data_IF_375400827278
#
_entry.id   IF_375400827278
#
_cell.length_a   1.000
_cell.length_b   1.000
_cell.length_c   1.000
_cell.angle_alpha   90.00
_cell.angle_beta   90.00
_cell.angle_gamma   90.00
#
_symmetry.space_group_name_H-M   'P 1'
#
loop_
_entity.id
_entity.type
_entity.pdbx_description
1 polymer ?
#
# COMPACT_ATOMS: atom_id res chain seq x y z
N UNK A 1 -5.60 14.23 -1.12
CA UNK A 1 -6.61 15.31 -1.76
C UNK A 1 -6.15 16.73 -0.91
N UNK A 2 -5.78 16.62 0.65
CA UNK A 2 -5.72 17.56 1.19
C UNK A 2 -4.59 18.99 0.89
N UNK A 3 -3.49 18.48 0.57
CA UNK A 3 -2.44 19.11 0.00
C UNK A 3 -2.25 19.84 -0.82
N UNK A 4 -3.36 18.82 -2.21
CA UNK A 4 -3.46 20.13 -3.35
C UNK A 4 -4.42 21.14 -3.42
N UNK A 5 -5.89 20.72 -2.42
CA UNK A 5 -6.82 21.56 -2.36
C UNK A 5 -6.53 22.40 -1.39
N UNK A 6 -4.96 22.81 -0.08
CA UNK A 6 -4.61 23.28 0.50
C UNK A 6 -3.91 24.91 -0.55
N UNK A 7 -3.09 24.25 -1.18
CA UNK A 7 -2.63 24.72 -1.89
C UNK A 7 -3.14 25.68 -2.75
N UNK A 8 -4.01 25.47 -3.51
CA UNK A 8 -4.67 26.12 -4.33
C UNK A 8 -5.78 26.82 -3.90
N UNK A 9 -6.68 26.23 -2.57
CA UNK A 9 -7.17 27.47 -1.81
C UNK A 9 -5.84 28.93 -1.67
N UNK A 10 -4.74 28.69 -1.03
CA UNK A 10 -4.14 29.49 -0.79
C UNK A 10 -3.86 30.44 -1.86
N UNK A 11 -3.19 30.16 -3.09
CA UNK A 11 -3.06 30.70 -4.27
C UNK A 11 -4.33 31.30 -5.01
N UNK A 12 -5.44 31.03 -4.54
CA UNK A 12 -6.79 31.65 -4.70
C UNK A 12 -7.03 32.97 -3.49
N UNK A 13 -5.65 33.31 -2.83
CA UNK A 13 -5.87 34.60 -1.91
C UNK A 13 -6.89 33.70 -0.22
N UNK A 14 -6.95 32.55 -0.40
CA UNK A 14 -7.83 32.41 1.50
C UNK A 14 -6.72 31.92 2.29
N UNK A 15 -6.61 32.48 3.70
CA UNK A 15 -5.80 32.09 4.66
C UNK A 15 -6.26 30.35 4.75
N UNK A 16 -5.06 29.86 4.97
CA UNK A 16 -5.47 28.28 4.92
C UNK A 16 -4.15 27.61 5.85
N UNK A 17 -4.96 27.18 7.17
CA UNK A 17 -3.88 25.98 7.69
C UNK A 17 -4.35 24.23 7.19
N UNK A 18 -3.08 23.40 7.29
CA UNK A 18 -3.44 21.74 7.38
C UNK A 18 -3.00 21.36 8.13
N UNK A 19 -3.55 20.59 9.15
CA UNK A 19 -3.11 19.90 10.01
C UNK A 19 -2.67 17.66 9.14
N UNK A 20 -1.86 17.66 9.59
CA UNK A 20 -0.99 16.38 9.17
C UNK A 20 -0.62 15.29 10.32
N UNK A 21 -1.48 14.25 10.79
CA UNK A 21 -0.37 13.73 12.24
C UNK A 21 0.99 12.56 11.06
N UNK A 22 0.78 12.18 10.48
CA UNK A 22 1.83 11.76 10.00
C UNK A 22 3.10 12.35 8.71
N UNK A 23 3.34 11.63 7.39
CA UNK A 23 4.40 12.43 6.91
C UNK A 23 2.98 13.07 5.90
N UNK A 24 3.89 14.33 5.47
CA UNK A 24 3.00 14.87 4.29
C UNK A 24 3.40 14.39 2.93
N UNK A 25 2.28 14.33 1.98
CA UNK A 25 2.25 13.81 0.82
C UNK A 25 0.98 13.09 0.60
N UNK A 26 0.03 11.99 1.80
CA UNK A 26 -1.32 11.36 1.57
C UNK A 26 -0.83 10.02 1.23
N UNK A 27 -1.51 9.28 0.92
CA UNK A 27 -1.46 7.98 0.61
C UNK A 27 -0.86 7.37 -0.87
N UNK A 28 -0.82 8.43 -2.15
CA UNK A 28 -0.43 7.58 -2.82
C UNK A 28 1.04 8.15 -3.20
N UNK A 29 1.89 9.00 -2.40
CA UNK A 29 2.80 9.39 -2.30
C UNK A 29 3.63 8.63 -1.00
N UNK A 30 3.43 8.03 -0.02
CA UNK A 30 3.56 7.99 1.11
C UNK A 30 3.23 6.19 1.44
N UNK A 31 1.99 6.02 1.09
CA UNK A 31 1.88 4.51 1.49
C UNK A 31 1.38 4.23 0.15
N UNK A 32 1.34 4.47 -1.28
CA UNK A 32 0.54 4.07 -1.81
C UNK A 32 1.30 3.74 -3.51
N UNK A 33 0.60 5.04 -4.56
CA UNK A 33 1.24 4.96 -6.03
C UNK A 33 2.85 4.75 -6.17
N UNK A 34 3.97 5.60 -5.60
CA UNK A 34 4.82 5.99 -5.38
C UNK A 34 5.45 5.22 -5.01
N UNK A 35 5.66 4.40 -3.38
CA UNK A 35 6.17 3.75 -3.27
C UNK A 35 5.87 1.69 -4.12
N UNK A 36 4.83 1.98 -4.43
CA UNK A 36 4.62 0.78 -5.22
C UNK A 36 4.99 0.32 -6.84
N UNK A 37 5.19 1.85 -7.20
CA UNK A 37 5.72 1.43 -8.74
C UNK A 37 7.14 0.94 -8.25
N UNK A 38 7.79 1.61 -7.89
CA UNK A 38 9.81 1.82 -7.25
C UNK A 38 9.61 0.58 -7.37
N UNK A 39 8.71 -0.58 -5.99
CA UNK A 39 8.60 -1.85 -6.17
C UNK A 39 8.47 -2.79 -7.39
N UNK A 40 7.31 -2.26 -8.17
CA UNK A 40 6.77 -2.82 -9.33
C UNK A 40 8.56 -2.67 -10.18
N UNK A 41 9.26 -1.99 -10.47
CA UNK A 41 10.39 -1.98 -11.49
C UNK A 41 11.84 -2.51 -11.13
N UNK A 42 11.77 -2.53 -9.45
CA UNK A 42 12.31 -3.54 -8.98
C UNK A 42 12.57 -5.12 -9.40
N UNK A 43 10.69 -5.37 -9.26
CA UNK A 43 10.82 -7.06 -9.52
C UNK A 43 10.40 -7.12 -11.07
N UNK A 44 10.67 -6.08 -11.62
CA UNK A 44 10.68 -6.31 -13.45
C UNK A 44 12.04 -6.85 -13.57
N UNK A 45 13.10 -6.54 -13.30
CA UNK A 45 14.46 -6.37 -13.27
C UNK A 45 14.75 -8.19 -13.25
N UNK A 46 14.04 -8.79 -12.43
CA UNK A 46 13.97 -10.32 -12.02
C UNK A 46 13.98 -10.85 -13.42
N UNK A 47 12.95 -10.46 -13.50
CA UNK A 47 12.13 -10.81 -14.53
C UNK A 47 13.17 -10.82 -16.61
N UNK A 48 13.19 -9.15 -16.55
CA UNK A 48 13.94 -9.08 -17.59
C UNK A 48 15.59 -9.72 -17.48
N UNK A 49 15.61 -10.01 -16.46
CA UNK A 49 16.92 -10.92 -16.35
C UNK A 49 16.85 -12.30 -17.02
N UNK A 50 15.73 -12.93 -16.85
CA UNK A 50 15.22 -14.49 -16.91
C UNK A 50 15.30 -14.06 -19.24
N UNK A 51 14.35 -13.16 -19.14
CA UNK A 51 14.42 -12.75 -20.87
C UNK A 51 15.54 -12.33 -21.56
N UNK A 52 16.36 -12.09 -21.18
CA UNK A 52 17.54 -11.37 -21.34
C UNK A 52 18.59 -12.59 -22.44
N UNK A 53 17.97 -13.55 -21.99
CA UNK A 53 18.74 -14.48 -22.62
C UNK A 53 18.40 -14.86 -24.48
N UNK A 54 16.93 -14.49 -24.51
CA UNK A 54 16.31 -14.47 -25.52
C UNK A 54 16.35 -13.49 -26.99
N UNK A 55 17.20 -12.64 -26.23
CA UNK A 55 17.98 -11.30 -27.13
C UNK A 55 19.31 -11.64 -26.89
N UNK A 56 20.57 -12.18 -26.67
CA UNK A 56 21.68 -12.65 -26.97
C UNK A 56 22.27 -12.08 -25.47
N UNK A 57 22.04 -11.90 -24.14
CA UNK A 57 22.24 -11.51 -23.29
C UNK A 57 22.57 -12.76 -22.29
N UNK A 58 23.97 -12.89 -22.10
CA UNK A 58 24.27 -14.03 -20.75
C UNK A 58 24.57 -12.88 -19.80
N UNK A 59 23.29 -13.38 -18.84
CA UNK A 59 23.48 -13.13 -17.28
C UNK A 59 23.95 -14.00 -16.32
N UNK A 60 25.01 -14.13 -16.05
CA UNK A 60 25.35 -15.45 -14.99
C UNK A 60 24.80 -15.47 -13.73
N UNK A 61 24.94 -14.21 -13.17
CA UNK A 61 24.69 -14.39 -11.69
C UNK A 61 23.42 -13.11 -11.77
N UNK A 62 22.36 -12.93 -11.20
CA UNK A 62 21.60 -12.21 -10.55
C UNK A 62 21.25 -12.12 -9.08
N UNK A 63 21.75 -11.28 -8.24
CA UNK A 63 21.83 -11.68 -7.06
C UNK A 63 20.33 -10.12 -6.31
N UNK A 64 19.68 -10.09 -5.75
CA UNK A 64 18.57 -9.35 -4.84
C UNK A 64 18.83 -9.23 -3.70
N UNK A 65 18.83 -8.03 -3.55
CA UNK A 65 18.74 -7.43 -2.05
C UNK A 65 17.91 -6.58 -1.57
N UNK A 66 16.56 -6.88 -0.77
CA UNK A 66 15.55 -6.26 -0.22
C UNK A 66 15.32 -5.34 0.38
N UNK A 67 16.86 -5.24 1.75
CA UNK A 67 16.61 -3.51 1.91
C UNK A 67 17.75 -2.78 1.39
N UNK A 68 18.71 -3.07 0.62
CA UNK A 68 18.79 -1.79 -0.49
C UNK A 68 17.71 -1.40 -1.68
N UNK A 69 16.33 -2.38 -1.73
CA UNK A 69 15.36 -1.44 -2.31
C UNK A 69 14.55 -1.08 -1.81
N UNK A 70 14.19 -1.34 -0.45
CA UNK A 70 13.44 -0.72 0.41
C UNK A 70 13.99 0.79 0.74
N UNK A 71 15.02 0.46 1.01
CA UNK A 71 15.86 1.83 1.30
C UNK A 71 15.65 2.84 0.93
N UNK A 72 16.13 2.18 -0.35
CA UNK A 72 15.85 3.28 -1.28
C UNK A 72 14.62 3.54 -2.25
N UNK A 73 13.57 3.26 -1.59
CA UNK A 73 12.38 3.32 -1.58
C UNK A 73 11.78 4.17 -0.50
N UNK A 74 12.24 3.93 0.38
CA UNK A 74 11.64 5.07 1.54
C UNK A 74 12.63 6.23 1.52
N UNK A 75 13.93 6.14 1.10
CA UNK A 75 14.54 7.67 0.49
C UNK A 75 13.83 8.47 -0.47
N UNK A 76 13.41 8.13 -1.67
CA UNK A 76 12.62 8.62 -2.49
C UNK A 76 11.49 9.47 -1.73
N UNK A 77 10.40 8.54 -1.22
CA UNK A 77 9.33 8.71 -0.07
C UNK A 77 9.38 9.60 0.63
N UNK A 78 10.69 9.63 1.73
CA UNK A 78 10.80 10.98 2.69
C UNK A 78 11.27 12.59 1.57
N UNK A 79 12.02 12.12 0.53
CA UNK A 79 12.62 13.13 -0.42
C UNK A 79 11.41 14.51 -1.12
N UNK A 80 10.30 13.06 -1.25
CA UNK A 80 9.43 13.50 -2.11
C UNK A 80 8.14 14.36 -0.56
N UNK A 81 8.21 14.06 0.35
CA UNK A 81 7.48 14.61 1.31
C UNK A 81 8.19 15.86 2.08
N UNK A 82 9.30 15.88 1.76
CA UNK A 82 9.83 17.56 2.20
C UNK A 82 9.35 18.05 0.75
N UNK A 83 9.18 17.66 -0.56
CA UNK A 83 8.84 18.75 -1.58
C UNK A 83 7.50 19.21 -1.14
N UNK A 84 6.53 18.11 -0.79
CA UNK A 84 5.00 18.38 -0.30
C UNK A 84 5.44 19.59 0.37
N UNK A 85 5.70 19.37 1.59
CA UNK A 85 6.23 20.50 2.73
C UNK A 85 6.52 21.57 2.33
N UNK A 86 7.36 22.03 1.41
CA UNK A 86 8.36 23.36 1.09
C UNK A 86 6.96 23.73 -0.11
N UNK A 87 6.28 23.00 -0.62
CA UNK A 87 5.58 23.41 -1.65
C UNK A 87 4.02 24.36 -0.66
N UNK A 88 3.98 23.41 0.49
CA UNK A 88 3.12 24.07 1.15
C UNK A 88 3.55 25.29 2.02
N UNK A 89 4.42 25.13 2.20
CA UNK A 89 5.82 26.67 2.83
C UNK A 89 5.27 28.05 1.59
N UNK A 90 5.77 27.20 0.56
CA UNK A 90 5.93 27.98 -0.37
C UNK A 90 4.60 28.74 -1.13
N UNK A 91 3.37 28.02 -0.59
CA UNK A 91 2.09 28.89 -0.98
C UNK A 91 1.58 29.48 0.08
N UNK A 92 1.85 29.49 1.55
CA UNK A 92 1.74 30.47 2.40
C UNK A 92 0.75 30.01 3.35
N UNK A 93 1.11 28.41 3.43
CA UNK A 93 -0.48 27.39 4.58
C UNK A 93 0.59 26.89 5.47
N UNK A 94 -0.22 27.46 6.67
CA UNK A 94 -0.01 27.05 7.77
C UNK A 94 -0.02 25.24 7.95
N UNK A 95 1.59 24.53 8.51
CA UNK A 95 1.23 23.31 8.73
C UNK A 95 1.04 22.83 10.07
N UNK A 96 0.78 22.04 10.57
CA UNK A 96 0.56 21.57 12.21
C UNK A 96 0.85 20.19 11.73
N UNK A 97 1.61 19.88 12.18
CA UNK A 97 2.38 18.16 12.20
C UNK A 97 1.63 17.23 13.60
N UNK A 98 0.19 17.57 13.26
CA UNK A 98 0.10 16.53 14.88
C UNK A 98 -1.79 16.63 14.06
N UNK A 99 -2.58 15.60 15.06
CA UNK A 99 -3.78 15.43 14.92
C UNK A 99 -4.85 16.24 15.36
N UNK A 100 -5.85 16.72 14.43
CA UNK A 100 -6.28 17.62 14.28
C UNK A 100 -8.18 16.89 14.41
N UNK A 101 -9.15 17.17 15.20
CA UNK A 101 -10.43 16.96 15.65
C UNK A 101 -11.55 18.17 15.09
N UNK A 102 -12.21 17.84 14.56
CA UNK A 102 -13.29 18.69 13.82
C UNK A 102 -14.35 18.81 15.58
N UNK A 103 -14.60 19.71 16.20
CA UNK A 103 -14.99 20.03 17.35
C UNK A 103 -16.40 20.79 17.18
N UNK A 104 -17.05 21.17 15.68
CA UNK A 104 -18.02 21.83 15.35
C UNK A 104 -18.04 22.28 14.22
N UNK A 105 -19.11 22.82 13.52
CA UNK A 105 -18.77 23.23 12.41
C UNK A 105 -18.10 24.12 11.75
N UNK A 106 -17.14 25.12 12.79
CA UNK A 106 -16.19 26.03 12.35
C UNK A 106 -15.01 25.91 12.82
N UNK A 107 -14.90 24.80 14.21
CA UNK A 107 -14.07 24.69 15.34
C UNK A 107 -12.74 23.40 14.89
N UNK A 108 -11.84 23.61 14.99
CA UNK A 108 -11.10 22.35 15.47
C UNK A 108 -10.08 22.03 16.43
N UNK A 109 -9.67 21.46 17.03
CA UNK A 109 -8.96 21.38 17.64
C UNK A 109 -7.62 20.18 17.61
N UNK A 110 -6.66 20.73 17.83
CA UNK A 110 -5.30 20.28 17.96
C UNK A 110 -4.69 19.34 19.24
N UNK A 111 -4.58 18.27 18.56
CA UNK A 111 -4.79 16.93 20.27
C UNK A 111 -3.58 17.12 20.81
N UNK A 112 -2.04 17.41 20.14
CA UNK A 112 -0.91 17.22 20.70
C UNK A 112 -0.53 18.60 21.38
N UNK A 113 -0.87 19.88 21.11
CA UNK A 113 -0.81 20.99 21.53
C UNK A 113 -1.91 21.97 22.14
N UNK A 114 -3.17 20.79 22.21
CA UNK A 114 -4.64 21.53 22.99
C UNK A 114 -5.11 22.59 22.41
N UNK A 115 -4.37 23.13 21.53
CA UNK A 115 -5.32 24.63 20.85
C UNK A 115 -6.12 24.12 19.63
N UNK A 116 -7.09 24.89 20.23
CA UNK A 116 -8.24 25.21 19.26
C UNK A 116 -8.27 26.64 18.25
N UNK A 117 -8.62 25.81 16.85
CA UNK A 117 -8.69 26.57 15.59
C UNK A 117 -10.04 26.89 15.38
N UNK A 118 -10.34 27.78 14.82
CA UNK A 118 -11.28 28.86 14.10
C UNK A 118 -11.05 28.66 12.74
N UNK A 119 -11.71 28.00 11.53
CA UNK A 119 -12.09 28.09 10.54
C UNK A 119 -13.79 28.48 9.82
N UNK A 120 -13.53 29.21 8.85
CA UNK A 120 -15.14 29.10 8.25
C UNK A 120 -15.19 28.36 7.52
N UNK A 121 -14.36 27.22 6.77
CA UNK A 121 -14.56 26.36 6.33
C UNK A 121 -13.40 25.43 6.41
N UNK A 122 -14.72 24.27 6.54
CA UNK A 122 -13.26 22.83 7.27
C UNK A 122 -13.10 21.79 5.97
N UNK A 123 -12.11 21.48 5.36
CA UNK A 123 -12.21 20.33 4.32
C UNK A 123 -11.71 19.25 5.42
N UNK A 124 -12.46 18.35 5.49
CA UNK A 124 -11.93 16.72 6.12
C UNK A 124 -11.43 16.27 4.54
N UNK A 125 -10.15 15.64 4.72
CA UNK A 125 -9.63 14.88 4.14
C UNK A 125 -8.49 14.05 4.59
N UNK A 126 -9.16 13.21 5.15
CA UNK A 126 -8.18 12.29 6.24
C UNK A 126 -8.09 11.20 5.82
N UNK A 127 -8.30 10.45 4.31
CA UNK A 127 -8.05 9.83 3.72
C UNK A 127 -8.64 8.39 4.27
N UNK A 128 -8.01 7.07 4.15
CA UNK A 128 -8.95 5.97 4.36
C UNK A 128 -7.47 5.18 4.92
N UNK A 129 -8.13 4.00 6.31
CA UNK A 129 -7.74 3.38 6.75
C UNK A 129 -7.55 1.68 6.17
N UNK A 130 -6.69 0.89 6.45
CA UNK A 130 -6.64 -0.63 5.87
C UNK A 130 -8.54 -0.91 6.66
N UNK A 131 -9.00 -1.64 6.42
CA UNK A 131 -10.50 -2.76 6.86
C UNK A 131 -9.75 -4.12 6.90
N UNK A 132 -10.05 -4.26 8.76
CA UNK A 132 -9.61 -5.53 8.54
C UNK A 132 -10.55 -5.93 9.88
N UNK A 133 -11.35 -7.41 9.00
CA UNK A 133 -12.63 -7.71 9.32
C UNK A 133 -12.56 -8.05 10.93
N UNK A 134 -13.35 -7.73 11.62
CA UNK A 134 -13.39 -7.75 13.26
C UNK A 134 -13.81 -9.49 13.94
N UNK A 135 -14.00 -9.99 12.83
CA UNK A 135 -14.61 -11.26 13.13
C UNK A 135 -13.60 -12.31 13.06
N UNK A 136 -12.85 -12.30 12.26
CA UNK A 136 -11.71 -13.35 11.52
C UNK A 136 -10.84 -13.45 12.82
N UNK A 137 -11.10 -14.81 13.40
CA UNK A 137 -9.90 -14.85 14.72
C UNK A 137 -8.72 -15.10 14.00
N UNK A 138 -7.65 -14.56 14.80
CA UNK A 138 -6.38 -14.09 14.70
C UNK A 138 -6.15 -12.65 13.29
N UNK A 139 -6.70 -12.05 13.27
CA UNK A 139 -6.78 -11.25 12.14
C UNK A 139 -5.38 -10.27 12.47
N UNK A 140 -5.50 -10.00 13.50
CA UNK A 140 -4.04 -9.29 13.95
C UNK A 140 -3.12 -10.12 13.70
N UNK A 141 -2.62 -11.23 13.52
CA UNK A 141 -1.61 -11.62 12.70
C UNK A 141 -1.33 -11.63 11.17
N UNK A 142 -2.28 -10.60 10.77
CA UNK A 142 -1.98 -10.21 9.29
C UNK A 142 -1.59 -8.81 9.29
N UNK A 143 -0.79 -9.06 7.76
CA UNK A 143 0.00 -7.42 7.71
C UNK A 143 -1.53 -6.33 7.14
N UNK A 144 -0.85 -5.31 6.85
CA UNK A 144 -1.54 -4.41 5.96
C UNK A 144 -1.02 -3.94 4.69
N UNK A 145 -0.83 -3.28 4.10
CA UNK A 145 -0.18 -2.94 2.04
C UNK A 145 0.67 -1.86 2.86
N UNK A 146 0.26 -1.23 3.89
CA UNK A 146 1.03 0.19 4.34
C UNK A 146 2.16 -0.88 5.35
N UNK A 147 2.40 -1.81 5.98
CA UNK A 147 3.26 -2.72 6.16
C UNK A 147 3.76 -3.54 5.91
N UNK A 148 3.61 -3.69 4.42
CA UNK A 148 3.90 -4.39 3.23
C UNK A 148 5.26 -3.71 3.01
N UNK A 149 5.23 -2.07 2.75
CA UNK A 149 6.62 -1.40 2.21
C UNK A 149 7.32 -1.43 3.55
N UNK A 150 7.03 -1.80 4.40
CA UNK A 150 7.93 -1.59 5.71
C UNK A 150 9.28 -2.74 6.11
N UNK A 151 8.84 -4.15 5.64
CA UNK A 151 9.34 -5.07 5.91
C UNK A 151 10.62 -5.58 5.61
N UNK A 152 11.35 -5.75 6.78
CA UNK A 152 12.52 -5.90 7.21
C UNK A 152 13.51 -6.41 6.08
N UNK A 153 12.45 -7.95 5.95
CA UNK A 153 13.29 -9.28 5.04
C UNK A 153 11.67 -9.68 4.24
N UNK A 154 11.95 -9.83 3.31
CA UNK A 154 10.96 -11.13 2.26
C UNK A 154 10.54 -12.28 3.02
N UNK A 155 9.46 -12.42 3.04
CA UNK A 155 9.30 -13.92 3.87
C UNK A 155 9.29 -14.57 2.73
N UNK A 156 9.11 -16.13 2.67
CA UNK A 156 9.76 -17.26 2.00
C UNK A 156 8.14 -17.41 0.87
N UNK A 157 7.18 -17.05 1.59
CA UNK A 157 5.75 -17.40 1.33
C UNK A 157 4.89 -16.31 1.63
N UNK A 158 3.71 -15.31 0.91
CA UNK A 158 2.70 -14.91 1.25
C UNK A 158 1.53 -15.25 0.37
N UNK A 159 0.18 -14.74 1.53
CA UNK A 159 -0.92 -14.77 1.09
C UNK A 159 -1.67 -13.35 1.01
N UNK A 160 -2.48 -13.05 0.18
CA UNK A 160 -2.82 -11.88 0.10
C UNK A 160 -4.34 -12.22 -0.17
N UNK A 161 -4.91 -11.16 1.23
CA UNK A 161 -6.59 -11.38 1.10
C UNK A 161 -7.04 -10.05 0.51
N UNK A 162 -7.85 -10.47 -0.50
CA UNK A 162 -8.28 -9.49 -1.55
C UNK A 162 -7.88 -9.57 -2.83
N UNK A 163 -9.17 -8.62 -3.80
CA UNK A 163 -8.81 -9.35 -5.55
C UNK A 163 -9.22 -8.09 -5.70
N UNK A 164 -8.86 -6.51 -5.23
CA UNK A 164 -8.46 -5.64 -6.06
C UNK A 164 -7.64 -5.00 -6.61
N UNK A 165 -6.96 -4.04 -7.36
CA UNK A 165 -5.84 -3.88 -7.94
C UNK A 165 -4.76 -3.48 -6.86
N UNK A 166 -4.83 -3.20 -5.31
CA UNK A 166 -3.91 -3.49 -4.54
C UNK A 166 -2.58 -4.77 -4.10
N UNK A 167 -4.13 -5.61 -4.50
CA UNK A 167 -3.47 -7.15 -4.14
C UNK A 167 -3.09 -7.67 -5.31
N UNK A 168 -3.80 -7.46 -6.55
CA UNK A 168 -3.04 -7.90 -8.05
C UNK A 168 -1.57 -7.06 -7.90
N UNK A 169 -1.35 -5.50 -7.60
CA UNK A 169 0.03 -5.11 -7.87
C UNK A 169 1.39 -5.82 -6.56
N UNK A 170 0.78 -6.11 -5.49
CA UNK A 170 1.75 -6.48 -4.73
C UNK A 170 1.86 -8.55 -4.76
N UNK A 171 0.65 -8.69 -5.61
CA UNK A 171 1.35 -9.80 -5.89
C UNK A 171 2.00 -10.13 -7.26
N UNK A 172 2.03 -9.33 -7.90
CA UNK A 172 3.31 -9.12 -8.77
C UNK A 172 4.20 -8.65 -8.43
N UNK A 173 4.56 -7.30 -7.35
CA UNK A 173 5.67 -7.27 -6.49
C UNK A 173 6.59 -8.35 -5.97
N UNK A 174 5.82 -9.18 -5.04
CA UNK A 174 6.35 -10.41 -4.36
C UNK A 174 6.76 -11.72 -4.87
N UNK A 175 6.16 -12.13 -6.19
CA UNK A 175 6.15 -13.18 -6.94
C UNK A 175 7.55 -12.47 -7.90
N UNK A 176 7.67 -11.62 -8.50
CA UNK A 176 8.61 -11.47 -9.47
C UNK A 176 10.08 -10.95 -8.20
N UNK A 177 9.92 -10.67 -7.46
CA UNK A 177 10.98 -10.89 -6.14
C UNK A 177 11.21 -11.86 -5.58
N UNK A 178 10.50 -13.26 -6.38
CA UNK A 178 10.78 -14.84 -5.81
C UNK A 178 10.21 -15.39 -4.52
N UNK A 179 9.20 -14.20 -4.55
CA UNK A 179 8.19 -15.00 -2.71
C UNK A 179 6.95 -15.65 -3.27
N UNK A 180 6.69 -16.91 -3.06
CA UNK A 180 6.04 -17.46 -3.15
C UNK A 180 4.39 -16.97 -3.24
N UNK A 181 4.00 -16.62 -4.11
CA UNK A 181 2.58 -15.60 -3.74
C UNK A 181 1.03 -16.78 -3.94
N UNK A 182 0.06 -16.19 -2.66
CA UNK A 182 -1.05 -16.62 -3.05
C UNK A 182 -2.01 -15.44 -2.96
N UNK A 183 -2.87 -15.04 -3.72
CA UNK A 183 -3.69 -14.52 -3.84
C UNK A 183 -5.25 -15.23 -3.39
N UNK A 184 -6.50 -14.69 -2.46
CA UNK A 184 -7.52 -15.51 -2.01
C UNK A 184 -8.81 -14.55 -2.18
N UNK A 185 -9.87 -14.80 -3.04
CA UNK A 185 -10.57 -13.35 -3.04
C UNK A 185 -11.84 -13.98 -2.91
N UNK A 186 -12.87 -13.74 -2.66
CA UNK A 186 -14.52 -14.12 -1.95
C UNK A 186 -15.48 -13.79 -3.24
N UNK A 187 -14.65 -13.17 -4.41
CA UNK A 187 -15.56 -13.58 -5.66
C UNK A 187 -14.96 -14.19 -6.49
N UNK A 188 -15.57 -15.03 -8.08
CA UNK A 188 -15.31 -15.33 -9.02
C UNK A 188 -13.96 -14.69 -9.44
N UNK A 189 -13.50 -13.70 -9.55
CA UNK A 189 -12.79 -13.50 -10.36
C UNK A 189 -12.27 -12.43 -10.02
N UNK A 190 -10.84 -12.01 -10.31
CA UNK A 190 -10.11 -10.60 -9.53
C UNK A 190 -10.27 -9.57 -10.12
N UNK A 191 -10.05 -8.02 -9.90
CA UNK A 191 -10.66 -7.00 -10.16
C UNK A 191 -12.10 -6.64 -10.44
N UNK A 192 -12.77 -6.98 -9.41
CA UNK A 192 -14.49 -6.80 -9.56
C UNK A 192 -14.40 -5.44 -9.89
N UNK A 193 -15.63 -5.32 -10.83
CA UNK A 193 -15.82 -4.03 -11.37
C UNK A 193 -14.90 -3.22 -12.77
N UNK A 194 -14.01 -4.06 -13.17
CA UNK A 194 -13.07 -3.38 -14.21
C UNK A 194 -13.99 -4.47 -15.45
N UNK A 195 -13.96 -4.11 -16.44
CA UNK A 195 -13.88 -5.00 -18.14
C UNK A 195 -13.67 -6.28 -17.72
N UNK A 196 -14.43 -7.54 -18.19
CA UNK A 196 -14.25 -8.91 -18.00
C UNK A 196 -13.30 -9.17 -19.14
N UNK A 197 -12.67 -8.78 -20.00
CA UNK A 197 -11.87 -9.21 -20.73
C UNK A 197 -10.33 -8.76 -19.64
N UNK A 198 -9.96 -7.88 -19.81
CA UNK A 198 -9.11 -7.19 -18.67
C UNK A 198 -8.88 -8.13 -17.21
N UNK A 199 -10.55 -8.26 -16.46
CA UNK A 199 -10.08 -9.26 -15.63
C UNK A 199 -9.32 -10.37 -15.66
N UNK A 200 -9.94 -11.11 -16.99
CA UNK A 200 -9.16 -12.55 -17.54
C UNK A 200 -7.88 -12.87 -17.65
N UNK A 201 -7.56 -11.27 -18.79
CA UNK A 201 -6.46 -11.10 -18.60
C UNK A 201 -5.30 -10.86 -17.35
N UNK A 202 -5.66 -10.52 -16.72
CA UNK A 202 -4.63 -10.16 -15.72
C UNK A 202 -4.87 -11.57 -14.52
N UNK A 203 -5.83 -11.65 -14.66
CA UNK A 203 -5.51 -13.00 -13.79
C UNK A 203 -5.08 -14.02 -14.43
N UNK A 204 -4.75 -14.51 -15.70
CA UNK A 204 -4.41 -15.27 -16.40
C UNK A 204 -2.76 -15.08 -16.16
N UNK A 205 -2.04 -13.99 -16.53
CA UNK A 205 -1.33 -13.35 -16.55
C UNK A 205 -0.23 -13.38 -14.64
N UNK A 206 -1.02 -13.16 -14.22
CA UNK A 206 -0.66 -13.46 -12.52
C UNK A 206 -0.63 -15.11 -12.55
N UNK A 207 -1.10 -16.16 -12.60
CA UNK A 207 -1.44 -17.50 -13.04
C UNK A 207 -0.05 -17.63 -13.75
N UNK A 208 0.05 -17.23 -15.16
CA UNK A 208 1.17 -17.60 -15.83
C UNK A 208 2.61 -17.10 -14.98
N UNK A 209 2.68 -16.10 -14.37
CA UNK A 209 4.05 -15.75 -13.71
C UNK A 209 3.91 -16.62 -11.94
N UNK A 210 3.61 -17.30 -11.97
CA UNK A 210 3.28 -18.18 -10.63
C UNK A 210 2.59 -18.25 -9.02
N UNK A 211 1.52 -16.88 -9.48
CA UNK A 211 0.82 -16.57 -8.37
C UNK A 211 -0.07 -17.75 -8.43
N UNK A 212 -0.71 -18.33 -7.13
CA UNK A 212 -1.46 -18.72 -7.13
C UNK A 212 -2.63 -18.27 -6.65
N UNK A 213 -3.98 -17.93 -7.58
CA UNK A 213 -5.42 -17.71 -7.40
C UNK A 213 -6.33 -18.15 -6.76
N UNK A 214 -6.89 -18.17 -5.68
CA UNK A 214 -8.24 -18.98 -5.02
C UNK A 214 -9.20 -18.22 -5.29
N UNK A 215 -9.97 -18.29 -5.70
CA UNK A 215 -11.27 -17.52 -5.83
C UNK A 215 -12.21 -18.12 -5.15
N UNK A 216 -13.60 -17.43 -4.84
CA UNK A 216 -14.66 -18.24 -3.86
C UNK A 216 -14.51 -18.33 -2.70
N UNK A 217 -13.20 -18.24 -2.03
CA UNK A 217 -12.93 -18.18 -0.81
C UNK A 217 -12.53 -17.11 0.46
N UNK A 218 -12.88 -17.12 1.20
CA UNK A 218 -12.25 -16.13 2.66
C UNK A 218 -11.79 -16.79 3.34
N UNK A 219 -10.53 -15.91 4.69
CA UNK A 219 -9.98 -16.69 5.66
C UNK A 219 -10.77 -16.67 6.89
N UNK A 220 -11.47 -17.82 7.05
CA UNK A 220 -11.91 -17.95 8.49
C UNK A 220 -11.34 -17.67 9.68
N UNK A 221 -9.66 -18.28 9.98
CA UNK A 221 -9.21 -17.87 11.16
C UNK A 221 -7.91 -17.95 10.09
N UNK A 222 -6.89 -17.16 11.05
CA UNK A 222 -5.27 -17.26 11.08
C UNK A 222 -5.15 -17.89 12.72
N UNK A 223 -3.90 -19.01 12.39
CA UNK A 223 -3.25 -19.20 13.90
C UNK A 223 -1.59 -19.25 13.82
N UNK A 224 -1.10 -18.92 14.68
CA UNK A 224 0.60 -19.35 14.36
C UNK A 224 0.82 -20.59 14.41
N UNK A 225 1.61 -20.73 13.80
CA UNK A 225 2.39 -22.05 13.53
C UNK A 225 3.56 -22.56 14.00
N UNK A 226 4.38 -21.59 13.80
CA UNK A 226 5.71 -21.24 14.52
C UNK A 226 5.97 -19.47 14.71
N UNK A 227 7.19 -18.87 15.13
CA UNK A 227 7.55 -18.17 15.39
C UNK A 227 7.29 -16.85 13.83
N UNK A 228 7.76 -18.18 12.91
CA UNK A 228 7.79 -17.09 11.69
C UNK A 228 7.16 -17.39 10.54
N UNK A 229 5.79 -18.27 11.15
CA UNK A 229 4.69 -19.20 10.10
C UNK A 229 3.44 -19.10 10.98
N UNK A 230 2.76 -19.33 9.77
CA UNK A 230 1.24 -19.11 10.30
C UNK A 230 0.27 -20.09 9.63
N UNK A 231 -0.59 -20.62 9.97
CA UNK A 231 -1.70 -21.41 9.74
C UNK A 231 -2.89 -20.36 9.44
N UNK A 232 -3.14 -20.59 8.17
CA UNK A 232 -4.30 -19.74 7.43
C UNK A 232 -6.03 -21.05 7.23
N UNK A 233 -6.70 -21.19 7.40
CA UNK A 233 -7.80 -21.97 7.33
C UNK A 233 -8.97 -21.07 6.72
N UNK A 234 -9.48 -21.27 5.12
CA UNK A 234 -9.91 -21.04 4.14
C UNK A 234 -11.36 -21.36 4.45
N UNK A 235 -12.60 -20.77 4.44
CA UNK A 235 -13.87 -20.65 3.98
C UNK A 235 -14.44 -22.50 3.63
N UNK A 236 -13.73 -23.22 2.67
CA UNK A 236 -13.92 -24.42 1.94
C UNK A 236 -13.05 -25.40 2.29
N UNK A 237 -12.63 -24.83 3.95
CA UNK A 237 -11.82 -25.90 5.08
C UNK A 237 -10.41 -26.51 4.37
N UNK A 238 -9.82 -25.70 3.35
CA UNK A 238 -8.74 -25.62 2.54
C UNK A 238 -7.89 -24.87 4.10
N UNK A 239 -6.79 -25.53 4.25
CA UNK A 239 -5.60 -24.98 5.07
C UNK A 239 -4.30 -24.54 4.20
N UNK A 240 -3.76 -23.46 4.48
CA UNK A 240 -2.30 -22.72 3.49
C UNK A 240 -1.55 -22.67 5.52
N UNK A 241 0.02 -22.37 4.72
CA UNK A 241 0.58 -22.76 5.51
C UNK A 241 1.78 -21.26 5.06
N UNK A 242 1.77 -20.21 5.52
CA UNK A 242 2.58 -18.80 5.20
C UNK A 242 3.76 -18.20 6.27
#
# INVERSE_FOLDING_TARGET
GGVRAARLAAKAGARVAIAEQAEVGGTCVIRGCVPKKLLVYGAEFGQAFRDAKGFGWTVDWARFDWATLRDNVQAEVARLSGIYRNNLDAAGVELFEERAVVTGANGVLLQQSDRAISAERILVATGGHTYRPLNTPGQELGISSTDAFLLDALPSRILIAGGGYIACEFATIFSGLGVETTIIYRGERLLRGFDHDIRANVQSELERTGVKVICGSVIDAIAPLTESRKLVTLSNSMQLEV
#
